data_IF_180184630046
#
_entry.id   IF_180184630046
#
_cell.length_a   1.000
_cell.length_b   1.000
_cell.length_c   1.000
_cell.angle_alpha   90.00
_cell.angle_beta   90.00
_cell.angle_gamma   90.00
#
_symmetry.space_group_name_H-M   'P 1'
#
loop_
_entity.id
_entity.type
_entity.pdbx_description
1 polymer ?
#
# COMPACT_ATOMS: atom_id res chain seq x y z
N UNK A 1 23.35 10.91 11.72
CA UNK A 1 22.73 9.27 12.43
C UNK A 1 21.49 9.04 11.42
N UNK A 2 21.24 9.00 10.54
CA UNK A 2 19.67 9.08 9.69
C UNK A 2 18.70 8.38 10.63
N UNK A 3 18.08 9.33 11.00
CA UNK A 3 16.63 9.05 11.93
C UNK A 3 15.83 7.69 10.97
N UNK A 4 15.81 6.59 11.06
CA UNK A 4 15.47 5.51 10.53
C UNK A 4 13.66 5.83 10.43
N UNK A 5 13.08 6.01 9.10
CA UNK A 5 11.51 6.65 8.89
C UNK A 5 10.84 5.24 9.46
N UNK A 6 10.43 5.01 10.62
CA UNK A 6 9.40 3.88 10.87
C UNK A 6 8.60 3.88 10.20
N UNK A 7 8.23 2.52 9.73
CA UNK A 7 6.53 2.14 8.76
C UNK A 7 5.70 2.79 9.25
N UNK A 8 4.70 3.31 8.34
CA UNK A 8 3.53 4.34 8.32
C UNK A 8 2.61 3.05 8.48
N UNK A 9 2.07 2.57 9.67
CA UNK A 9 0.46 2.14 9.69
C UNK A 9 -0.34 2.71 8.78
N UNK A 10 -1.19 2.08 7.57
CA UNK A 10 -2.08 2.90 6.73
C UNK A 10 -3.41 1.76 6.84
N UNK A 11 -3.42 0.53 7.39
CA UNK A 11 -4.88 -0.10 7.63
C UNK A 11 -6.39 0.53 8.10
N UNK A 12 -5.57 2.04 9.16
CA UNK A 12 -7.04 2.39 9.49
C UNK A 12 -6.88 3.92 8.38
N UNK A 13 -6.44 4.13 7.33
CA UNK A 13 -6.98 4.93 6.31
C UNK A 13 -7.68 4.44 5.43
N UNK A 14 -7.84 3.45 5.40
CA UNK A 14 -9.02 2.69 4.57
C UNK A 14 -8.72 3.11 3.25
N UNK A 15 -7.37 2.84 2.58
CA UNK A 15 -6.90 3.15 1.44
C UNK A 15 -6.96 1.96 0.24
N UNK A 16 -7.52 1.72 -0.12
CA UNK A 16 -7.53 0.40 -1.27
C UNK A 16 -7.98 1.56 -2.72
N UNK A 17 -7.81 0.47 -3.47
CA UNK A 17 -7.56 0.73 -5.58
C UNK A 17 -7.86 -0.55 -6.08
N UNK A 18 -8.98 -0.68 -6.99
CA UNK A 18 -8.88 -1.83 -7.79
C UNK A 18 -7.74 -1.55 -8.59
N UNK A 19 -7.12 -2.69 -9.41
CA UNK A 19 -6.62 -3.14 -10.78
C UNK A 19 -6.97 -4.13 -11.61
N UNK A 20 -7.72 -3.74 -12.77
CA UNK A 20 -8.15 -4.89 -13.13
C UNK A 20 -9.82 -5.44 -12.59
N UNK A 21 -9.39 -6.43 -12.15
CA UNK A 21 -10.66 -7.21 -11.35
C UNK A 21 -10.43 -7.50 -9.77
N UNK A 22 -9.26 -7.07 -9.51
CA UNK A 22 -8.43 -7.25 -8.36
C UNK A 22 -8.27 -5.74 -7.15
N UNK A 23 -8.62 -6.46 -6.10
CA UNK A 23 -9.35 -5.20 -4.95
C UNK A 23 -7.95 -5.14 -4.17
N UNK A 24 -6.95 -4.33 -4.17
CA UNK A 24 -5.61 -3.86 -3.06
C UNK A 24 -6.13 -2.81 -2.11
N UNK A 25 -6.10 -3.42 -0.73
CA UNK A 25 -6.42 -2.73 -0.09
C UNK A 25 -4.99 -2.38 0.78
N UNK A 26 -4.56 -1.34 0.88
CA UNK A 26 -2.95 -0.67 1.66
C UNK A 26 -3.14 -1.03 3.14
N UNK A 27 -2.03 -1.57 3.63
CA UNK A 27 -1.61 -1.93 4.82
C UNK A 27 -0.71 -1.29 5.74
N UNK A 28 0.35 -1.36 5.51
CA UNK A 28 1.46 -0.13 5.31
C UNK A 28 2.38 0.31 4.26
N UNK A 29 3.16 0.90 5.05
CA UNK A 29 4.12 1.85 3.40
C UNK A 29 5.26 1.94 4.89
N UNK A 30 6.53 1.34 3.68
CA UNK A 30 7.67 0.94 4.06
C UNK A 30 8.67 2.36 3.48
N UNK A 31 8.60 3.49 3.90
CA UNK A 31 9.36 4.71 3.54
C UNK A 31 10.44 4.31 3.21
N UNK A 32 11.48 3.17 4.35
CA UNK A 32 12.60 3.21 3.75
C UNK A 32 13.14 2.05 2.62
N UNK A 33 12.61 1.34 2.81
CA UNK A 33 12.04 0.03 1.87
C UNK A 33 11.88 0.74 0.19
N UNK A 34 10.65 1.68 0.27
CA UNK A 34 9.82 2.00 -0.77
C UNK A 34 8.70 0.96 -0.91
N UNK A 35 8.48 0.01 -0.06
CA UNK A 35 7.77 -0.86 -0.48
C UNK A 35 5.82 -0.49 0.52
N UNK A 36 5.44 -1.20 -0.23
CA UNK A 36 3.84 -1.20 0.57
C UNK A 36 3.15 -2.83 0.68
N UNK A 37 3.16 -3.07 2.33
CA UNK A 37 2.14 -4.20 1.94
C UNK A 37 0.62 -3.90 1.65
N UNK A 38 0.27 -4.65 0.80
CA UNK A 38 -1.20 -4.85 0.23
C UNK A 38 -2.36 -5.89 0.54
N UNK A 39 -3.33 -5.81 0.81
CA UNK A 39 -4.15 -6.86 0.99
C UNK A 39 -4.40 -7.23 -0.62
N UNK A 40 -4.70 -8.46 -0.88
CA UNK A 40 -5.46 -8.63 -2.24
C UNK A 40 -6.98 -9.30 -1.80
N UNK A 41 -7.71 -9.18 -2.87
CA UNK A 41 -9.07 -9.44 -2.67
C UNK A 41 -8.99 -9.77 -4.61
N UNK A 42 -9.17 -11.02 -4.75
CA UNK A 42 -9.25 -11.36 -6.04
C UNK A 42 -10.80 -12.12 -6.24
N UNK A 43 -11.71 -11.61 -7.13
CA UNK A 43 -13.12 -11.98 -7.13
C UNK A 43 -14.08 -12.08 -5.79
N UNK A 44 -13.69 -10.76 -4.92
CA UNK A 44 -14.23 -11.17 -3.40
C UNK A 44 -13.46 -12.15 -2.76
N UNK A 45 -12.81 -12.55 -3.04
CA UNK A 45 -11.85 -14.03 -2.24
C UNK A 45 -10.22 -13.57 -1.98
N UNK A 46 -10.65 -13.54 0.07
CA UNK A 46 -9.18 -12.45 0.34
C UNK A 46 -7.90 -13.77 -0.06
N UNK A 47 -6.93 -12.93 -0.80
CA UNK A 47 -5.83 -14.34 -1.60
C UNK A 47 -4.72 -13.97 -0.54
N UNK A 48 -4.06 -12.96 -0.04
CA UNK A 48 -2.93 -12.71 1.24
C UNK A 48 -2.80 -11.14 1.22
N UNK A 49 -1.96 -11.21 1.98
CA UNK A 49 -0.82 -9.60 1.82
C UNK A 49 0.07 -10.09 1.06
N UNK A 50 0.42 -9.18 0.36
CA UNK A 50 1.59 -8.88 -0.83
C UNK A 50 2.83 -8.07 -0.42
N UNK A 51 3.75 -7.75 -0.69
CA UNK A 51 4.47 -6.63 -0.41
C UNK A 51 4.71 -6.17 -1.86
N UNK A 52 4.32 -4.90 -2.50
CA UNK A 52 4.64 -4.55 -3.62
C UNK A 52 5.52 -3.15 -3.74
N UNK A 53 6.24 -2.49 -4.50
CA UNK A 53 7.05 -1.22 -4.82
C UNK A 53 6.05 -0.49 -4.64
N UNK A 54 6.26 0.63 -3.50
CA UNK A 54 5.42 1.97 -3.78
C UNK A 54 5.78 2.72 -5.50
N UNK A 55 6.73 2.50 -6.56
CA UNK A 55 6.05 2.82 -7.60
C UNK A 55 5.37 2.61 -7.91
N UNK A 56 4.76 1.26 -8.12
CA UNK A 56 3.64 0.20 -8.82
C UNK A 56 2.00 1.12 -8.23
N UNK A 57 1.60 1.39 -7.28
CA UNK A 57 0.69 2.06 -7.02
C UNK A 57 0.40 3.11 -7.74
N UNK A 58 -1.17 3.38 -7.94
CA UNK A 58 -1.69 4.46 -8.81
C UNK A 58 -1.22 5.58 -8.38
N UNK A 59 -1.09 7.15 -9.06
CA UNK A 59 -0.74 8.34 -8.76
C UNK A 59 -1.58 8.98 -7.15
N UNK A 60 -3.09 8.30 -7.75
CA UNK A 60 -3.80 9.33 -7.01
C UNK A 60 -3.48 8.51 -5.33
N UNK A 61 -2.94 7.01 -5.05
CA UNK A 61 -2.78 6.20 -3.87
C UNK A 61 -1.48 6.52 -3.67
N UNK A 62 -0.73 7.21 -4.06
CA UNK A 62 0.91 7.60 -3.88
C UNK A 62 0.82 8.79 -3.31
N UNK A 63 -0.26 9.98 -3.32
CA UNK A 63 -0.23 11.32 -3.27
C UNK A 63 -0.91 11.16 -1.73
N UNK A 64 -1.83 9.80 -1.58
CA UNK A 64 -2.36 9.61 -0.24
C UNK A 64 -1.46 9.37 0.68
N UNK A 65 -0.43 8.41 0.38
CA UNK A 65 0.70 7.40 1.13
C UNK A 65 1.85 8.30 1.73
N UNK A 66 1.91 9.25 0.61
CA UNK A 66 3.24 10.30 0.77
C UNK A 66 2.85 11.51 -0.26
N UNK A 67 1.96 12.04 0.72
CA UNK A 67 1.37 14.11 0.43
C UNK A 67 2.99 13.91 0.18
N UNK A 68 3.55 14.76 -0.68
CA UNK A 68 4.71 15.76 -1.00
C UNK A 68 4.46 16.57 -2.16
#
# INVERSE_FOLDING_TARGET
MAKNKKSIELMNSKISFTLERTLYNVIRFFPTKMTVDVMIFEDGVKEGIKTIPFAHLPKEIKKIIKPN
#
